data_IF_838251588020
#
_entry.id   IF_838251588020
#
_cell.length_a   1.000
_cell.length_b   1.000
_cell.length_c   1.000
_cell.angle_alpha   90.00
_cell.angle_beta   90.00
_cell.angle_gamma   90.00
#
_symmetry.space_group_name_H-M   'P 1'
#
loop_
_entity.id
_entity.type
_entity.pdbx_description
1 polymer ?
#
# COMPACT_ATOMS: atom_id res chain seq x y z
N UNK A 1 -9.58 -1.52 -10.84
CA UNK A 1 -9.98 -1.45 -9.27
C UNK A 1 -10.34 -0.09 -9.47
N UNK A 2 -10.56 0.82 -7.89
CA UNK A 2 -10.79 2.39 -7.80
C UNK A 2 -10.39 2.38 -6.00
N UNK A 3 -9.39 3.34 -6.09
CA UNK A 3 -8.95 3.95 -5.11
C UNK A 3 -9.30 5.13 -4.43
N UNK A 4 -9.89 5.14 -3.12
CA UNK A 4 -10.06 6.94 -2.58
C UNK A 4 -9.88 6.94 -1.30
N UNK A 5 -9.30 8.25 -1.30
CA UNK A 5 -9.26 8.69 -0.04
C UNK A 5 -9.79 9.54 0.70
N UNK A 6 -10.63 9.05 1.71
CA UNK A 6 -12.13 9.93 2.59
C UNK A 6 -11.51 11.56 3.15
N UNK A 7 -11.92 12.48 2.76
CA UNK A 7 -11.93 13.47 3.04
C UNK A 7 -13.28 14.32 3.40
N UNK A 8 -13.27 15.29 4.48
CA UNK A 8 -14.65 15.29 5.48
C UNK A 8 -15.32 16.92 4.32
N UNK A 9 -14.53 16.76 3.35
CA UNK A 9 -14.84 18.15 2.22
C UNK A 9 -14.56 18.03 1.07
N UNK A 10 -14.79 17.25 0.50
CA UNK A 10 -14.22 17.48 -0.96
C UNK A 10 -14.61 15.88 -1.83
N UNK A 11 -14.99 15.76 -3.16
CA UNK A 11 -15.43 14.52 -3.64
C UNK A 11 -14.06 13.77 -3.85
N UNK A 12 -14.34 12.97 -3.95
CA UNK A 12 -12.95 11.76 -3.91
C UNK A 12 -12.44 11.78 -5.38
N UNK A 13 -11.11 11.79 -5.78
CA UNK A 13 -11.08 11.40 -6.93
C UNK A 13 -10.45 10.21 -6.79
N UNK A 14 -11.24 9.37 -7.21
CA UNK A 14 -11.29 7.55 -7.98
C UNK A 14 -9.62 7.57 -8.47
N UNK A 15 -8.81 7.19 -7.84
CA UNK A 15 -7.59 6.43 -8.51
C UNK A 15 -7.95 5.53 -9.29
N UNK A 16 -7.52 5.09 -10.41
CA UNK A 16 -7.62 3.58 -11.16
C UNK A 16 -6.52 2.83 -10.74
N UNK A 17 -6.38 1.76 -10.39
CA UNK A 17 -5.47 0.89 -10.19
C UNK A 17 -5.45 -0.39 -10.34
N UNK A 18 -3.89 -1.06 -10.37
CA UNK A 18 -4.56 -2.29 -10.63
C UNK A 18 -3.79 -3.26 -9.67
N UNK A 19 -2.89 -2.56 -9.14
CA UNK A 19 -2.48 -3.61 -7.59
C UNK A 19 -2.71 -2.45 -7.05
N UNK A 20 -2.98 -3.21 -5.74
CA UNK A 20 -2.79 -2.26 -4.04
C UNK A 20 -2.41 -3.28 -3.06
N UNK A 21 -1.44 -2.66 -2.45
CA UNK A 21 -0.89 -3.38 -1.26
C UNK A 21 -1.10 -3.20 0.11
N UNK A 22 -1.83 -3.23 1.19
CA UNK A 22 -2.23 -2.71 2.41
C UNK A 22 -0.97 -3.71 2.94
N UNK A 23 -0.29 -2.81 4.30
CA UNK A 23 0.79 -2.97 4.76
C UNK A 23 0.37 -2.40 6.08
N UNK A 24 -0.36 -3.47 7.24
CA UNK A 24 -0.61 -3.00 8.40
C UNK A 24 0.28 -3.31 9.51
N UNK A 25 0.38 -2.20 10.81
CA UNK A 25 1.31 -2.77 12.13
C UNK A 25 0.97 -4.52 12.20
N UNK A 26 2.19 -4.78 12.24
CA UNK A 26 2.42 -6.48 12.72
C UNK A 26 1.07 -7.33 11.79
N UNK A 27 0.99 -7.00 11.07
CA UNK A 27 -0.29 -8.22 10.23
C UNK A 27 0.72 -8.22 8.92
N UNK A 28 0.59 -9.31 8.15
CA UNK A 28 1.10 -9.90 6.61
C UNK A 28 0.45 -8.75 6.04
N UNK A 29 0.98 -8.39 5.00
CA UNK A 29 0.78 -7.70 3.93
C UNK A 29 -0.46 -7.95 3.49
N UNK A 30 -1.56 -7.59 2.97
CA UNK A 30 -2.53 -7.52 1.97
C UNK A 30 -2.74 -7.41 0.25
N UNK A 31 -2.48 -8.05 -0.58
CA UNK A 31 -2.74 -7.62 -2.03
C UNK A 31 -3.80 -7.69 -2.55
N UNK A 32 -4.35 -6.83 -3.21
CA UNK A 32 -5.87 -6.47 -3.91
C UNK A 32 -4.92 -6.51 -5.77
N UNK A 33 -5.77 -7.48 -6.54
CA UNK A 33 -5.75 -7.02 -7.65
C UNK A 33 -6.83 -6.91 -8.59
N UNK A 34 -6.75 -5.88 -9.65
CA UNK A 34 -7.69 -5.81 -10.65
C UNK A 34 -7.68 -7.17 -11.47
N UNK A 35 -8.97 -7.44 -11.70
CA UNK A 35 -9.83 -8.79 -12.50
C UNK A 35 -8.42 -8.95 -13.93
N UNK A 36 -8.42 -10.12 -14.22
CA UNK A 36 -7.73 -10.49 -15.32
C UNK A 36 -6.16 -9.97 -15.15
N UNK A 37 -5.79 -9.21 -13.68
CA UNK A 37 -4.25 -8.64 -13.82
C UNK A 37 -3.77 -9.97 -13.41
N UNK A 38 -2.15 -10.30 -14.03
CA UNK A 38 -1.62 -11.10 -13.27
C UNK A 38 -1.14 -11.28 -12.09
N UNK A 39 -0.95 -12.14 -11.39
CA UNK A 39 -0.46 -12.17 -10.09
C UNK A 39 0.72 -11.94 -10.37
N UNK A 40 1.08 -11.23 -9.46
CA UNK A 40 2.90 -10.52 -9.09
C UNK A 40 3.20 -11.33 -8.47
N UNK A 41 4.77 -11.50 -9.15
CA UNK A 41 5.86 -12.59 -8.48
C UNK A 41 6.20 -11.48 -7.18
N UNK A 42 6.70 -12.54 -6.52
CA UNK A 42 7.85 -11.74 -5.56
C UNK A 42 8.66 -10.76 -5.35
N UNK A 43 9.41 -11.11 -6.68
CA UNK A 43 10.57 -9.74 -7.01
C UNK A 43 9.54 -8.52 -7.51
N UNK A 44 8.57 -8.79 -7.90
CA UNK A 44 7.77 -7.59 -8.14
C UNK A 44 7.17 -6.64 -7.06
N UNK A 45 7.16 -7.65 -6.29
CA UNK A 45 6.23 -7.04 -5.04
C UNK A 45 7.49 -6.32 -4.00
N UNK A 46 8.62 -6.94 -3.81
CA UNK A 46 9.57 -6.45 -3.23
C UNK A 46 10.06 -5.27 -3.70
N UNK A 47 10.23 -5.15 -5.08
CA UNK A 47 10.53 -4.07 -5.63
C UNK A 47 9.87 -2.58 -5.45
N UNK A 48 7.92 -2.94 -5.23
CA UNK A 48 7.46 -1.48 -4.62
C UNK A 48 7.29 -1.37 -3.82
N UNK A 49 7.37 -2.59 -2.93
CA UNK A 49 8.18 -2.53 -1.15
C UNK A 49 9.42 -1.30 -1.38
N UNK A 50 10.12 -1.82 -1.70
CA UNK A 50 11.64 -1.14 -1.55
C UNK A 50 11.43 0.39 -1.97
N UNK A 51 10.65 0.41 -3.42
CA UNK A 51 10.76 2.23 -3.48
C UNK A 51 9.97 2.65 -2.56
N UNK A 52 8.85 2.37 -2.13
CA UNK A 52 7.72 3.26 -1.23
C UNK A 52 8.16 3.20 0.04
N UNK A 53 9.36 2.76 0.39
CA UNK A 53 10.29 2.66 1.92
C UNK A 53 11.33 3.21 2.01
N UNK A 54 11.97 3.59 0.41
CA UNK A 54 12.58 4.73 0.38
C UNK A 54 11.88 6.41 0.19
N UNK A 55 10.53 6.49 -0.16
CA UNK A 55 9.77 7.66 -1.00
C UNK A 55 9.47 7.82 0.33
N UNK A 56 9.24 7.13 1.58
CA UNK A 56 8.72 7.25 2.87
C UNK A 56 9.92 7.83 3.79
N UNK A 57 10.79 7.11 3.71
CA UNK A 57 12.33 7.68 4.56
C UNK A 57 12.56 9.01 3.78
N UNK A 58 12.24 9.33 2.69
CA UNK A 58 12.82 10.68 1.60
C UNK A 58 11.93 11.48 1.90
N UNK A 59 10.51 11.40 2.41
CA UNK A 59 8.90 12.22 2.07
C UNK A 59 9.16 13.05 1.30
N UNK A 60 9.57 11.73 0.06
CA UNK A 60 8.88 12.48 -1.01
C UNK A 60 7.37 12.43 -1.48
N UNK A 61 7.23 13.52 -1.70
CA UNK A 61 5.56 14.02 -2.38
C UNK A 61 5.20 13.57 -3.38
N UNK A 62 5.88 13.33 -4.48
CA UNK A 62 5.38 13.03 -5.42
C UNK A 62 5.31 11.06 -5.24
N UNK A 63 5.26 10.29 -4.49
CA UNK A 63 5.20 8.82 -4.38
C UNK A 63 4.13 8.99 -2.98
N UNK A 64 5.02 9.58 -1.71
CA UNK A 64 4.10 9.44 -0.51
C UNK A 64 3.02 10.78 -0.35
N UNK A 65 2.07 10.16 -0.20
CA UNK A 65 0.98 11.07 0.64
C UNK A 65 0.73 10.41 2.00
N UNK A 66 1.06 11.31 2.81
CA UNK A 66 0.67 11.33 4.58
C UNK A 66 -0.52 12.02 4.75
N UNK A 67 -1.47 10.81 5.46
CA UNK A 67 -2.60 11.50 5.79
C UNK A 67 -3.66 10.85 7.09
N UNK A 68 -2.94 11.45 8.48
CA UNK A 68 -3.17 11.06 9.50
C UNK A 68 -4.04 10.96 9.97
N UNK A 69 -5.20 9.47 10.40
CA UNK A 69 -6.49 9.78 10.52
C UNK A 69 -7.43 9.86 9.56
N UNK A 70 -6.77 9.69 8.27
CA UNK A 70 -7.92 9.71 7.31
C UNK A 70 -7.87 7.99 6.65
N UNK A 71 -9.00 7.62 6.29
CA UNK A 71 -9.64 6.29 5.48
C UNK A 71 -9.63 6.30 3.99
N UNK A 72 -8.52 4.97 3.74
CA UNK A 72 -8.46 4.58 2.21
C UNK A 72 -9.52 3.58 1.97
N UNK A 73 -10.13 3.93 1.46
CA UNK A 73 -11.18 2.53 0.80
C UNK A 73 -10.90 2.61 -0.40
N UNK A 74 -10.85 0.95 -0.81
CA UNK A 74 -10.21 -0.05 -2.07
C UNK A 74 -12.05 -0.43 -2.24
N UNK A 75 -12.28 -0.33 -4.14
CA UNK A 75 -13.62 -1.02 -4.83
C UNK A 75 -13.29 -1.60 -5.94
N UNK A 76 -13.78 -2.82 -5.18
CA UNK A 76 -13.36 -4.49 -6.17
C UNK A 76 -14.48 -4.66 -6.14
N UNK A 77 -15.27 -5.23 -7.57
CA UNK A 77 -15.98 -5.92 -8.48
C UNK A 77 -17.67 -5.82 -7.02
N UNK A 78 -17.56 -4.40 -6.99
CA UNK A 78 -19.18 -4.77 -5.91
C UNK A 78 -18.46 -4.90 -4.42
N UNK A 79 -17.71 -4.65 -3.57
CA UNK A 79 -16.65 -5.00 -2.43
C UNK A 79 -16.41 -3.81 -2.48
N UNK A 80 -16.79 -3.12 -0.98
CA UNK A 80 -15.26 -2.29 -0.35
C UNK A 80 -14.88 -2.49 0.67
N UNK A 81 -13.48 -2.37 0.26
CA UNK A 81 -12.20 -2.44 1.93
C UNK A 81 -12.43 -1.04 2.25
N UNK A 82 -12.33 -0.97 3.50
CA UNK A 82 -11.89 0.38 4.14
C UNK A 82 -10.85 -0.27 5.05
N UNK A 83 -9.69 0.99 4.88
CA UNK A 83 -8.25 1.06 5.69
C UNK A 83 -8.34 1.93 6.26
N UNK A 84 -8.38 1.79 8.03
CA UNK A 84 -8.58 3.03 8.90
C UNK A 84 -7.05 2.99 8.97
N UNK A 85 -6.39 1.83 9.21
CA UNK A 85 -4.93 2.17 9.50
C UNK A 85 -2.98 1.40 8.66
N UNK A 86 -2.34 2.14 8.67
CA UNK A 86 -1.59 1.35 7.88
C UNK A 86 -0.80 2.32 6.63
N UNK A 87 -0.22 1.62 5.97
CA UNK A 87 -0.07 2.05 4.93
C UNK A 87 -0.23 1.28 3.50
N UNK A 88 -1.32 2.00 1.78
CA UNK A 88 -1.32 1.62 1.22
C UNK A 88 -0.54 1.98 -0.08
N UNK A 89 0.00 1.10 -0.59
CA UNK A 89 1.12 0.73 -1.91
C UNK A 89 -0.37 0.46 -2.83
N UNK A 90 -0.25 1.40 -3.59
CA UNK A 90 -0.59 1.19 -4.97
C UNK A 90 0.14 1.15 -6.45
N UNK A 91 -0.07 0.77 -7.44
CA UNK A 91 0.06 0.89 -8.76
C UNK A 91 -0.93 1.27 -9.57
N UNK A 92 -1.27 2.52 -10.29
CA UNK A 92 -2.72 2.86 -11.39
C UNK A 92 -1.96 2.11 -12.66
N UNK A 93 -3.49 1.88 -13.07
CA UNK A 93 -3.20 0.85 -14.64
C UNK A 93 -2.54 1.95 -15.87
N UNK A 94 -1.67 3.03 -15.61
CA UNK A 94 -0.91 3.22 -16.11
C UNK A 94 0.42 3.05 -15.73
N UNK A 95 0.91 2.65 -14.59
CA UNK A 95 2.19 1.73 -14.28
C UNK A 95 2.86 2.82 -13.12
N UNK A 96 2.53 4.11 -12.85
CA UNK A 96 2.71 5.06 -11.68
C UNK A 96 2.30 4.17 -10.51
N UNK A 97 3.57 4.28 -9.36
CA UNK A 97 3.86 3.90 -7.95
C UNK A 97 2.97 5.24 -7.36
N UNK A 98 2.74 4.48 -6.15
CA UNK A 98 2.12 5.46 -5.08
C UNK A 98 2.45 4.81 -3.51
N UNK A 99 2.40 5.67 -2.57
CA UNK A 99 1.58 5.36 -1.27
C UNK A 99 0.74 6.18 -0.48
N UNK A 100 -0.02 5.75 0.47
CA UNK A 100 -0.74 6.98 1.05
C UNK A 100 -0.36 5.91 2.44
N UNK A 101 -0.21 6.56 3.48
CA UNK A 101 0.02 6.51 4.80
C UNK A 101 -1.23 7.07 5.70
N UNK A 102 -1.35 6.02 6.01
CA UNK A 102 -2.66 6.73 7.62
C UNK A 102 -2.13 7.42 9.09
N UNK A 103 -0.82 7.37 8.68
CA UNK A 103 0.10 8.02 10.24
C UNK A 103 1.05 9.13 9.74
N UNK A 104 1.53 9.28 10.80
CA UNK A 104 2.57 10.66 10.79
C UNK A 104 3.73 9.68 9.96
N UNK A 105 4.91 10.65 9.60
CA UNK A 105 6.00 10.01 9.24
C UNK A 105 7.06 9.23 9.96
N UNK A 106 7.06 9.04 11.26
CA UNK A 106 8.17 8.17 11.65
C UNK A 106 7.33 7.02 12.16
N UNK A 107 5.87 6.76 12.32
CA UNK A 107 5.20 5.76 12.55
C UNK A 107 5.21 5.00 11.42
N UNK A 108 5.04 5.61 10.17
CA UNK A 108 4.92 5.16 8.22
C UNK A 108 6.55 4.70 8.45
N UNK A 109 7.63 5.18 8.85
CA UNK A 109 8.70 4.63 8.33
C UNK A 109 8.88 3.40 8.83
N UNK A 110 8.19 3.46 10.26
CA UNK A 110 8.41 1.87 11.14
C UNK A 110 7.60 0.67 10.58
N UNK A 111 6.62 1.16 10.18
CA UNK A 111 5.71 0.14 9.45
C UNK A 111 6.19 -0.12 8.18
N UNK A 112 6.75 0.68 7.19
CA UNK A 112 7.35 -0.09 5.55
C UNK A 112 8.50 -0.87 6.18
N UNK A 113 9.80 -0.57 7.28
CA UNK A 113 10.56 -1.27 7.68
C UNK A 113 10.62 -2.81 7.86
N UNK A 114 9.38 -2.34 8.67
CA UNK A 114 8.98 -4.01 9.62
C UNK A 114 7.85 -4.91 8.27
N UNK A 115 7.50 -4.26 7.12
CA UNK A 115 7.04 -4.79 6.09
C UNK A 115 8.41 -4.91 4.71
N UNK A 116 9.17 -4.01 5.17
CA UNK A 116 10.39 -4.81 4.11
C UNK A 116 11.09 -5.95 4.58
N UNK A 117 11.08 -6.15 5.79
CA UNK A 117 11.65 -7.55 6.21
C UNK A 117 10.78 -8.36 6.58
N UNK A 118 9.89 -8.58 6.51
CA UNK A 118 8.86 -9.23 6.29
C UNK A 118 8.56 -9.99 4.76
N UNK A 119 9.14 -8.94 3.50
CA UNK A 119 9.01 -9.33 2.14
C UNK A 119 10.62 -9.85 1.81
N UNK A 120 11.50 -9.24 2.86
CA UNK A 120 13.26 -9.96 2.24
C UNK A 120 13.76 -10.89 3.54
N UNK A 121 12.88 -10.91 4.64
CA UNK A 121 13.32 -12.06 5.96
C UNK A 121 13.69 -13.18 4.98
N UNK A 122 14.43 -14.05 6.07
CA UNK A 122 14.67 -15.01 5.79
C UNK A 122 13.32 -15.94 5.60
N UNK A 123 12.94 -17.26 4.58
CA UNK A 123 12.09 -17.87 4.24
C UNK A 123 12.92 -18.51 5.95
N UNK A 124 11.13 -18.64 7.22
CA UNK A 124 11.22 -19.89 7.96
C UNK A 124 11.52 -20.76 7.37
N UNK A 125 13.19 -21.66 7.29
CA UNK A 125 12.95 -23.02 7.38
C UNK A 125 12.13 -23.52 8.67
N UNK A 126 11.40 -23.65 9.07
CA UNK A 126 10.59 -24.56 10.22
C UNK A 126 9.97 -25.10 9.29
N UNK A 127 10.83 -26.82 9.23
CA UNK A 127 10.34 -27.89 8.81
C UNK A 127 9.65 -28.78 9.39
N UNK A 128 8.37 -28.81 10.09
CA UNK A 128 7.91 -29.90 10.31
C UNK A 128 8.18 -31.42 10.26
#
# INVERSE_FOLDING_TARGET
MKLYQESVSSSLEALDVDIVIHVGLETHPEIFLEDGVAKPDRHFLIGLIQLCTVSVEEKDSAVVTFSPNKTVVIETMGQQHTIESGIVIFRTTKGKVGCISCHDPAAARKIMRDALRRFTGAIRLDIP
#
